data_IF_392179314350
#
_entry.id   IF_392179314350
#
_cell.length_a   1.000
_cell.length_b   1.000
_cell.length_c   1.000
_cell.angle_alpha   90.00
_cell.angle_beta   90.00
_cell.angle_gamma   90.00
#
_symmetry.space_group_name_H-M   'P 1'
#
loop_
_entity.id
_entity.type
_entity.pdbx_description
1 polymer ?
#
# COMPACT_ATOMS: atom_id res chain seq x y z
N UNK A 1 -8.08 29.04 -21.37
CA UNK A 1 -7.47 29.09 -19.89
C UNK A 1 -7.05 26.85 -19.33
N UNK A 2 -7.65 26.05 -20.05
CA UNK A 2 -8.01 24.92 -19.31
C UNK A 2 -6.55 24.02 -20.33
N UNK A 3 -6.56 24.91 -21.42
CA UNK A 3 -5.37 23.79 -22.23
C UNK A 3 -4.26 23.51 -21.77
N UNK A 4 -3.57 25.13 -20.48
CA UNK A 4 -2.08 25.12 -20.45
C UNK A 4 -1.65 23.86 -18.60
N UNK A 5 -2.81 23.33 -18.56
CA UNK A 5 -2.81 22.21 -17.37
C UNK A 5 -3.29 20.65 -17.78
N UNK A 6 -3.12 20.52 -19.56
CA UNK A 6 -3.83 19.56 -19.69
C UNK A 6 -3.06 18.52 -20.07
N UNK A 7 -2.29 17.48 -19.86
CA UNK A 7 -0.97 16.35 -20.08
C UNK A 7 -1.83 15.17 -21.22
N UNK A 8 -1.06 15.32 -21.71
CA UNK A 8 -1.77 14.39 -23.23
C UNK A 8 -1.21 13.12 -23.19
N UNK A 9 -1.86 11.67 -22.90
CA UNK A 9 -0.93 10.66 -22.34
C UNK A 9 -1.21 9.67 -23.53
N UNK A 10 -1.32 9.93 -24.96
CA UNK A 10 -1.79 9.11 -25.90
C UNK A 10 -2.97 8.35 -26.20
N UNK A 11 -3.72 7.89 -24.42
CA UNK A 11 -4.82 7.32 -24.79
C UNK A 11 -6.13 8.67 -24.30
N UNK A 12 -5.42 9.85 -24.21
CA UNK A 12 -6.71 10.63 -23.57
C UNK A 12 -5.85 11.77 -23.08
N UNK A 13 -6.37 12.97 -22.15
CA UNK A 13 -5.87 14.48 -21.42
C UNK A 13 -6.13 14.07 -20.44
N UNK A 14 -4.98 14.19 -19.60
CA UNK A 14 -5.37 14.32 -17.96
C UNK A 14 -5.04 15.95 -17.40
N UNK A 15 -6.68 16.43 -16.54
CA UNK A 15 -6.32 17.50 -16.62
C UNK A 15 -6.68 17.83 -15.15
N UNK A 16 -5.43 18.28 -14.34
CA UNK A 16 -5.55 17.79 -12.69
C UNK A 16 -7.07 19.07 -11.62
N UNK A 17 -7.33 19.90 -13.04
CA UNK A 17 -8.33 20.92 -12.18
C UNK A 17 -9.55 20.40 -12.49
N UNK A 18 -9.92 19.37 -13.57
CA UNK A 18 -11.30 18.68 -13.89
C UNK A 18 -11.21 17.31 -12.58
N UNK A 19 -10.03 16.84 -12.51
CA UNK A 19 -10.20 15.39 -11.37
C UNK A 19 -10.85 16.51 -10.10
N UNK A 20 -9.95 17.36 -9.91
CA UNK A 20 -10.09 18.19 -8.57
C UNK A 20 -11.88 18.64 -8.51
N UNK A 21 -12.53 19.00 -9.78
CA UNK A 21 -14.19 19.24 -9.80
C UNK A 21 -14.66 17.91 -9.33
N UNK A 22 -13.99 16.71 -10.61
CA UNK A 22 -14.69 15.40 -10.30
C UNK A 22 -15.05 15.22 -9.04
N UNK A 23 -13.92 14.70 -7.92
CA UNK A 23 -13.87 14.61 -6.51
C UNK A 23 -14.87 15.09 -6.01
N UNK A 24 -15.01 16.92 -5.88
CA UNK A 24 -15.79 17.45 -4.76
C UNK A 24 -16.88 16.75 -5.86
N UNK A 25 -17.17 16.74 -6.71
CA UNK A 25 -18.98 16.29 -7.37
C UNK A 25 -19.31 14.73 -6.58
N UNK A 26 -18.32 14.13 -6.49
CA UNK A 26 -18.76 12.72 -5.98
C UNK A 26 -18.57 12.93 -4.74
N UNK A 27 -17.79 13.75 -3.89
CA UNK A 27 -18.22 14.20 -2.64
C UNK A 27 -19.06 14.76 -2.08
N UNK A 28 -19.35 15.55 -3.04
CA UNK A 28 -21.01 16.21 -2.46
C UNK A 28 -22.06 15.19 -2.60
N UNK A 29 -22.00 14.23 -3.82
CA UNK A 29 -23.02 13.37 -4.01
C UNK A 29 -22.79 12.07 -2.85
N UNK A 30 -21.86 11.88 -2.04
CA UNK A 30 -21.76 11.22 -1.35
C UNK A 30 -22.18 11.52 0.07
N UNK A 31 -22.19 12.84 0.34
CA UNK A 31 -22.97 13.42 1.78
C UNK A 31 -24.19 13.61 1.23
N UNK A 32 -25.24 13.75 0.28
CA UNK A 32 -26.37 14.22 0.00
C UNK A 32 -26.45 12.38 0.19
N UNK A 33 -26.32 11.49 0.07
CA UNK A 33 -27.07 10.20 0.39
C UNK A 33 -26.67 10.27 1.80
N UNK A 34 -25.49 10.41 2.43
CA UNK A 34 -25.15 10.42 3.55
C UNK A 34 -26.29 10.91 4.72
N UNK A 35 -26.51 12.19 3.87
CA UNK A 35 -27.57 12.78 4.73
C UNK A 35 -28.57 12.26 4.79
N UNK A 36 -29.30 11.48 3.64
CA UNK A 36 -30.64 11.11 3.80
C UNK A 36 -30.97 10.10 4.53
N UNK A 37 -29.39 8.88 5.17
CA UNK A 37 -29.58 8.30 6.02
C UNK A 37 -30.50 8.21 7.21
N UNK A 38 -30.36 7.10 7.49
CA UNK A 38 -31.40 6.77 9.34
C UNK A 38 -30.46 7.50 10.15
N UNK A 39 -30.56 8.00 10.91
CA UNK A 39 -30.10 8.54 12.02
C UNK A 39 -29.79 7.85 13.56
N UNK A 40 -31.37 7.22 13.66
CA UNK A 40 -31.51 6.96 15.01
C UNK A 40 -31.07 5.38 15.33
N UNK A 41 -30.62 4.32 14.50
CA UNK A 41 -29.87 3.80 14.49
C UNK A 41 -28.99 3.65 16.52
N UNK A 42 -29.05 2.38 16.74
CA UNK A 42 -28.35 2.48 18.33
C UNK A 42 -26.72 2.12 17.53
N UNK A 43 -26.06 3.28 18.21
CA UNK A 43 -24.63 3.30 18.12
C UNK A 43 -23.95 2.53 18.74
N UNK A 44 -24.91 2.04 20.19
CA UNK A 44 -23.72 1.31 21.52
C UNK A 44 -23.71 -0.08 21.63
N UNK A 45 -23.48 -0.90 22.24
CA UNK A 45 -24.15 -2.37 22.59
C UNK A 45 -23.69 -3.51 21.81
N UNK A 46 -24.28 -4.38 21.90
CA UNK A 46 -24.62 -5.52 20.72
C UNK A 46 -25.29 -5.19 19.35
N UNK A 47 -26.36 -4.25 19.64
CA UNK A 47 -26.67 -4.19 18.05
C UNK A 47 -25.76 -3.14 17.25
N UNK A 48 -24.58 -2.50 17.68
CA UNK A 48 -23.82 -1.95 16.66
C UNK A 48 -22.58 -3.04 16.77
N UNK A 49 -22.36 -4.42 17.39
CA UNK A 49 -21.47 -5.46 16.74
C UNK A 49 -21.87 -6.13 15.69
N UNK A 50 -21.00 -6.51 14.24
CA UNK A 50 -20.95 -7.43 13.67
C UNK A 50 -21.92 -8.72 13.97
N UNK A 51 -22.83 -8.68 13.23
CA UNK A 51 -23.81 -10.01 13.12
C UNK A 51 -22.79 -11.58 13.09
N UNK A 52 -22.25 -12.16 14.19
CA UNK A 52 -21.45 -13.66 14.03
C UNK A 52 -22.35 -14.27 14.22
N UNK A 53 -23.97 -14.16 13.69
CA UNK A 53 -24.70 -15.81 14.45
C UNK A 53 -25.14 -15.77 16.04
N UNK A 54 -25.43 -15.06 16.99
CA UNK A 54 -25.30 -15.12 18.02
C UNK A 54 -23.99 -15.07 18.65
N UNK A 55 -22.67 -15.84 17.79
CA UNK A 55 -21.47 -15.53 18.64
C UNK A 55 -20.94 -14.24 19.47
N UNK A 56 -20.35 -14.52 20.21
CA UNK A 56 -19.09 -12.74 20.58
C UNK A 56 -18.08 -13.02 19.66
N UNK A 57 -17.68 -11.54 19.57
CA UNK A 57 -16.79 -11.39 18.27
C UNK A 57 -15.17 -11.84 19.11
N UNK A 58 -14.94 -12.79 17.91
CA UNK A 58 -13.29 -13.14 18.98
C UNK A 58 -12.65 -11.93 18.61
N UNK A 59 -11.29 -12.31 19.26
CA UNK A 59 -10.10 -11.27 19.10
C UNK A 59 -9.71 -10.24 17.92
N UNK A 60 -9.58 -9.72 17.20
CA UNK A 60 -9.74 -9.05 16.11
C UNK A 60 -7.97 -9.57 15.25
N UNK A 61 -7.00 -10.17 16.40
CA UNK A 61 -6.20 -11.12 15.48
C UNK A 61 -6.39 -12.19 15.61
N UNK A 62 -7.67 -13.26 15.68
CA UNK A 62 -8.00 -14.46 15.72
C UNK A 62 -8.85 -14.44 13.97
N UNK A 63 -9.19 -13.21 13.56
CA UNK A 63 -10.37 -12.98 12.65
C UNK A 63 -9.34 -12.59 11.37
N UNK A 64 -8.52 -11.92 11.46
CA UNK A 64 -7.25 -11.46 10.60
C UNK A 64 -6.66 -12.46 9.71
N UNK A 65 -6.64 -12.71 8.46
CA UNK A 65 -5.62 -13.63 7.82
C UNK A 65 -4.54 -12.99 7.58
N UNK A 66 -3.28 -13.17 8.89
CA UNK A 66 -2.15 -12.32 8.40
C UNK A 66 -1.58 -12.27 7.39
N UNK A 67 -0.83 -11.00 7.43
CA UNK A 67 -0.37 -10.23 5.69
C UNK A 67 0.82 -11.63 5.45
N UNK A 68 1.69 -12.32 6.49
CA UNK A 68 2.39 -13.10 6.18
C UNK A 68 1.84 -14.79 5.55
N UNK A 69 0.45 -14.92 5.44
CA UNK A 69 -0.41 -16.46 5.38
C UNK A 69 -0.84 -15.59 3.31
N UNK A 70 -0.99 -14.33 3.55
CA UNK A 70 -1.36 -14.32 2.32
C UNK A 70 -0.71 -14.32 1.02
N UNK A 71 1.08 -14.28 1.50
CA UNK A 71 2.20 -14.87 0.84
C UNK A 71 2.72 -16.18 0.80
N UNK A 72 2.12 -16.82 1.92
CA UNK A 72 3.03 -17.76 2.21
C UNK A 72 3.46 -18.29 1.36
N UNK A 73 2.64 -19.70 0.15
CA UNK A 73 3.54 -20.35 -0.92
C UNK A 73 4.06 -19.43 -1.50
N UNK A 74 4.10 -18.33 -2.22
CA UNK A 74 5.38 -17.53 -2.78
C UNK A 74 6.38 -17.44 -1.98
N UNK A 75 6.44 -17.12 -0.99
CA UNK A 75 8.16 -17.00 -0.21
C UNK A 75 8.02 -18.68 0.91
N UNK A 76 7.30 -19.68 0.42
CA UNK A 76 7.99 -20.85 0.95
C UNK A 76 9.03 -21.64 -0.36
N UNK A 77 7.86 -21.31 -1.65
CA UNK A 77 8.24 -21.70 -2.69
C UNK A 77 9.85 -20.69 -3.01
N UNK A 78 10.29 -19.56 -2.53
CA UNK A 78 11.29 -19.05 -2.81
C UNK A 78 11.95 -19.05 -1.65
N UNK A 79 12.18 -20.32 -0.51
CA UNK A 79 12.43 -19.64 1.02
C UNK A 79 14.01 -19.94 0.82
N UNK A 80 14.16 -21.02 0.12
CA UNK A 80 16.03 -20.87 -0.40
C UNK A 80 16.37 -19.63 -1.05
N UNK A 81 15.75 -18.54 -1.55
CA UNK A 81 16.30 -17.60 -1.73
C UNK A 81 16.53 -16.64 -0.31
N UNK A 82 15.37 -16.35 0.11
CA UNK A 82 14.94 -15.32 1.70
C UNK A 82 15.59 -16.12 2.63
N UNK A 83 16.36 -17.43 2.70
CA UNK A 83 17.32 -17.72 3.68
C UNK A 83 18.22 -17.21 3.38
N UNK A 84 18.92 -17.17 2.49
CA UNK A 84 20.10 -16.51 2.40
C UNK A 84 20.50 -14.76 2.02
N UNK A 85 18.82 -14.04 2.02
CA UNK A 85 19.29 -12.72 1.48
C UNK A 85 18.72 -12.18 2.64
N UNK A 86 17.94 -12.48 3.13
CA UNK A 86 17.42 -12.02 4.66
C UNK A 86 18.24 -11.80 5.71
N UNK A 87 19.39 -12.25 5.82
CA UNK A 87 20.53 -12.02 7.09
C UNK A 87 21.21 -11.25 6.52
N UNK A 88 21.34 -10.64 4.96
CA UNK A 88 22.19 -9.64 4.37
C UNK A 88 21.55 -7.85 4.99
N UNK A 89 20.15 -8.42 5.46
CA UNK A 89 19.93 -7.05 6.01
C UNK A 89 19.82 -6.53 7.54
N UNK A 90 20.93 -6.76 7.43
CA UNK A 90 20.88 -6.64 9.37
C UNK A 90 20.84 -5.42 10.33
N UNK A 91 20.12 -4.35 9.68
CA UNK A 91 19.70 -3.00 10.30
C UNK A 91 21.10 -2.40 10.46
N UNK A 92 22.17 -2.78 10.50
CA UNK A 92 23.28 -1.89 11.33
C UNK A 92 23.73 -1.52 10.21
N UNK A 93 23.94 -0.06 10.46
CA UNK A 93 24.74 1.25 9.47
C UNK A 93 26.01 0.90 8.83
N UNK A 94 26.78 0.78 9.63
CA UNK A 94 27.94 -0.05 9.21
C UNK A 94 27.92 -1.17 8.01
N UNK A 95 26.85 -1.79 7.87
CA UNK A 95 26.95 -2.66 7.32
C UNK A 95 26.09 -2.45 5.87
N UNK A 96 25.54 -1.30 5.70
CA UNK A 96 24.90 -0.89 4.68
C UNK A 96 26.02 0.20 4.01
N UNK A 97 26.95 1.01 4.88
CA UNK A 97 27.88 1.90 4.46
C UNK A 97 28.78 0.85 3.61
N UNK A 98 29.65 -0.39 4.20
CA UNK A 98 30.16 -1.26 3.51
C UNK A 98 29.87 -1.69 1.98
N UNK A 99 28.50 -2.29 2.31
CA UNK A 99 27.72 -2.44 1.03
C UNK A 99 28.05 -1.94 -0.24
N UNK A 100 27.72 -0.24 0.71
CA UNK A 100 27.48 1.02 -0.36
C UNK A 100 28.88 1.00 -1.27
N UNK A 101 30.07 1.67 -0.07
CA UNK A 101 31.61 1.53 -0.39
C UNK A 101 31.91 0.27 -1.56
N UNK A 102 31.40 -0.94 -1.16
CA UNK A 102 32.14 -2.48 -2.17
C UNK A 102 31.44 -1.92 -3.53
N UNK A 103 30.02 -1.82 -3.82
CA UNK A 103 29.34 -1.36 -4.96
C UNK A 103 30.14 -0.13 -5.33
N UNK A 104 30.49 0.81 -4.88
CA UNK A 104 31.28 1.90 -5.58
C UNK A 104 32.51 1.71 -6.15
N UNK A 105 33.42 1.04 -5.63
CA UNK A 105 34.39 0.34 -5.92
C UNK A 105 34.37 -0.88 -7.06
N UNK A 106 33.24 -1.57 -6.75
CA UNK A 106 32.79 -2.48 -8.08
C UNK A 106 33.03 -1.54 -9.52
N UNK A 107 31.79 -0.42 -9.17
CA UNK A 107 31.73 -0.07 -10.70
C UNK A 107 32.53 1.11 -11.25
N UNK A 108 33.69 1.63 -10.17
CA UNK A 108 34.84 2.01 -10.69
C UNK A 108 35.97 1.03 -11.56
N UNK A 109 36.60 -0.18 -10.68
CA UNK A 109 36.75 -1.10 -11.03
C UNK A 109 36.15 -1.36 -12.97
N UNK A 110 35.00 -1.73 -12.76
CA UNK A 110 34.44 -2.34 -14.34
C UNK A 110 34.40 -1.12 -14.64
N UNK A 111 34.35 -0.30 -14.72
CA UNK A 111 34.78 1.24 -15.70
C UNK A 111 36.06 1.01 -16.31
N UNK A 112 36.91 1.16 -14.98
CA UNK A 112 38.22 1.13 -15.11
C UNK A 112 38.72 -0.12 -16.33
N UNK A 113 38.56 -0.87 -16.52
CA UNK A 113 38.75 -2.42 -16.87
C UNK A 113 37.75 -2.62 -18.62
N UNK A 114 36.49 -1.82 -18.18
CA UNK A 114 35.51 -1.52 -19.66
C UNK A 114 36.33 -0.43 -20.45
N UNK A 115 37.42 0.31 -20.15
CA UNK A 115 37.91 1.10 -20.85
C UNK A 115 38.23 0.22 -22.18
#
# INVERSE_FOLDING_TARGET
MIEIFSLSTGTGSWNPVVWLIALAVAFIVVLIIWATGERSYRREGGAAAPFLSGNAEPKKEEVQIRAGNLYWGFTEALSGYYKHLVPLHTGILNDYILWFLGTMATIILVLAVVR
#
